data_IF_071646978372
#
_entry.id   IF_071646978372
#
_cell.length_a   1.000
_cell.length_b   1.000
_cell.length_c   1.000
_cell.angle_alpha   90.00
_cell.angle_beta   90.00
_cell.angle_gamma   90.00
#
_symmetry.space_group_name_H-M   'P 1'
#
loop_
_entity.id
_entity.type
_entity.pdbx_description
1 polymer ?
#
# COMPACT_ATOMS: atom_id res chain seq x y z
N UNK A 1 -2.58 -0.10 -6.30
CA UNK A 1 -3.59 -1.11 -6.50
C UNK A 1 -4.44 -0.74 -5.67
N UNK A 2 -5.68 -0.77 -5.08
CA UNK A 2 -6.77 -0.61 -4.16
C UNK A 2 -6.20 -1.12 -3.00
N UNK A 3 -6.79 -0.11 -1.68
CA UNK A 3 -6.34 -0.05 -0.79
C UNK A 3 -6.72 -1.42 -0.11
N UNK A 4 -7.71 -2.10 -0.40
CA UNK A 4 -8.08 -3.95 0.02
C UNK A 4 -6.89 -4.78 -0.67
N UNK A 5 -6.34 -4.74 -1.71
CA UNK A 5 -5.01 -4.87 -2.20
C UNK A 5 -3.79 -4.81 -1.16
N UNK A 6 -3.65 -3.25 -0.67
CA UNK A 6 -2.43 -2.97 0.06
C UNK A 6 -2.43 -3.59 1.56
N UNK A 7 -4.01 -3.72 2.12
CA UNK A 7 -4.17 -4.29 3.58
C UNK A 7 -3.85 -5.71 3.26
N UNK A 8 -4.35 -6.23 2.57
CA UNK A 8 -3.74 -8.05 2.20
C UNK A 8 -2.77 -8.64 2.18
N UNK A 9 -1.86 -7.45 1.55
CA UNK A 9 -0.47 -7.22 1.41
C UNK A 9 0.54 -7.07 2.62
N UNK A 10 -0.04 -6.07 3.39
CA UNK A 10 0.85 -5.72 4.56
C UNK A 10 0.12 -6.65 5.80
N UNK A 11 -0.69 -7.26 5.83
CA UNK A 11 -1.04 -8.54 6.38
C UNK A 11 -0.08 -9.75 6.36
N UNK A 12 0.07 -10.03 4.91
CA UNK A 12 1.18 -10.97 4.30
C UNK A 12 2.26 -10.61 4.88
N UNK A 13 2.81 -9.78 4.89
CA UNK A 13 3.90 -9.28 5.13
C UNK A 13 4.18 -9.30 7.10
N UNK A 14 3.18 -8.92 7.76
CA UNK A 14 2.88 -9.16 9.24
C UNK A 14 3.31 -10.74 9.24
N UNK A 15 2.53 -11.27 8.85
CA UNK A 15 2.36 -13.18 9.05
C UNK A 15 4.14 -13.78 8.44
N UNK A 16 4.49 -12.89 7.47
CA UNK A 16 5.74 -13.44 7.05
C UNK A 16 7.05 -14.18 7.89
N UNK A 17 7.01 -13.90 9.42
CA UNK A 17 8.11 -14.03 10.61
C UNK A 17 7.52 -15.03 11.08
N UNK A 18 6.68 -15.70 11.12
CA UNK A 18 6.16 -16.70 12.25
C UNK A 18 7.20 -18.11 11.86
N UNK A 19 7.91 -18.27 11.10
CA UNK A 19 8.73 -19.23 10.90
C UNK A 19 9.44 -19.71 12.27
N UNK A 20 9.76 -18.32 12.99
CA UNK A 20 10.66 -18.35 13.62
C UNK A 20 10.21 -18.60 15.05
N UNK A 21 8.59 -18.81 15.43
CA UNK A 21 8.03 -19.22 16.30
C UNK A 21 7.67 -18.11 17.47
N UNK A 22 7.95 -16.31 17.14
CA UNK A 22 7.49 -15.47 18.05
C UNK A 22 6.37 -14.93 16.88
N UNK A 23 4.78 -15.21 17.70
CA UNK A 23 4.36 -14.67 16.65
C UNK A 23 3.65 -13.35 17.13
N UNK A 24 4.19 -12.31 16.14
CA UNK A 24 2.98 -11.05 16.73
C UNK A 24 1.62 -10.94 16.98
N UNK A 25 1.58 -9.92 18.33
CA UNK A 25 0.37 -9.70 18.22
C UNK A 25 -0.29 -8.98 17.45
N UNK A 26 -1.77 -9.33 18.22
CA UNK A 26 -3.27 -8.55 17.00
C UNK A 26 -2.76 -6.94 17.40
N UNK A 27 -1.93 -6.32 17.81
CA UNK A 27 -1.73 -4.82 17.77
C UNK A 27 -0.69 -4.63 17.35
N UNK A 28 0.64 -5.62 17.09
CA UNK A 28 1.50 -5.46 16.39
C UNK A 28 1.08 -5.76 14.71
N UNK A 29 0.77 -6.59 14.55
CA UNK A 29 -0.49 -6.52 12.94
C UNK A 29 -0.77 -5.54 12.74
N UNK A 30 -1.66 -4.95 13.71
CA UNK A 30 -2.59 -3.73 12.87
C UNK A 30 -2.00 -2.61 12.55
N UNK A 31 -0.76 -2.72 13.45
CA UNK A 31 0.53 -1.55 13.36
C UNK A 31 0.89 -1.54 11.70
N UNK A 32 1.43 -2.87 11.32
CA UNK A 32 1.52 -3.14 10.18
C UNK A 32 1.11 -3.16 9.09
N UNK A 33 -0.31 -2.94 9.58
CA UNK A 33 -1.70 -3.01 8.73
C UNK A 33 -1.87 -1.65 7.93
N UNK A 34 -1.39 -0.41 9.22
CA UNK A 34 -2.04 0.96 9.44
C UNK A 34 -0.40 0.89 8.30
N UNK A 35 0.67 1.02 8.97
CA UNK A 35 1.66 2.01 8.35
C UNK A 35 1.87 1.31 6.54
N UNK A 36 1.85 -0.08 6.32
CA UNK A 36 1.53 -0.43 4.31
C UNK A 36 0.40 0.79 4.32
N UNK A 37 -0.83 1.23 4.31
CA UNK A 37 -1.45 1.96 4.32
C UNK A 37 -1.92 3.26 4.05
N UNK A 38 -0.25 4.11 5.09
CA UNK A 38 -0.71 5.36 5.05
C UNK A 38 -0.77 6.52 4.08
N UNK A 39 -0.53 5.71 3.22
CA UNK A 39 -0.04 6.63 1.91
C UNK A 39 -1.52 6.97 1.43
N UNK A 40 -2.09 5.82 1.14
CA UNK A 40 -3.92 5.80 0.79
C UNK A 40 -4.59 7.10 1.81
N UNK A 41 -4.11 7.32 3.07
CA UNK A 41 -4.59 8.47 3.22
C UNK A 41 -5.33 9.94 2.42
N UNK A 42 -4.00 9.84 1.44
CA UNK A 42 -4.16 11.18 0.66
C UNK A 42 -5.03 10.98 -0.16
N UNK A 43 -5.61 9.99 -0.84
CA UNK A 43 -6.82 9.33 -0.95
C UNK A 43 -7.88 9.87 -0.76
N UNK A 44 -8.02 9.92 0.86
CA UNK A 44 -9.05 9.83 1.71
C UNK A 44 -9.40 11.25 2.07
N UNK A 45 -8.53 12.10 2.68
CA UNK A 45 -8.52 13.46 2.86
C UNK A 45 -8.24 14.40 2.16
N UNK A 46 -7.39 14.82 1.43
CA UNK A 46 -7.83 15.57 0.82
C UNK A 46 -9.22 16.02 -0.17
N UNK A 47 -9.71 15.56 -0.85
CA UNK A 47 -11.37 15.16 -1.25
C UNK A 47 -11.57 16.19 0.15
N UNK A 48 -11.58 15.46 1.23
CA UNK A 48 -12.87 16.53 2.60
C UNK A 48 -12.56 18.16 2.07
N UNK A 49 -11.76 18.45 2.30
CA UNK A 49 -11.06 20.08 1.11
C UNK A 49 -11.36 20.37 -0.36
N UNK A 50 -11.90 19.26 -1.37
CA UNK A 50 -12.20 19.77 -2.66
C UNK A 50 -11.03 19.27 -3.20
N UNK A 51 -10.28 18.75 -3.01
CA UNK A 51 -8.97 18.06 -3.39
C UNK A 51 -9.34 16.58 -4.33
N UNK A 52 -9.46 16.36 -6.04
CA UNK A 52 -9.34 15.52 -6.15
C UNK A 52 -8.75 14.07 -5.77
N UNK A 53 -9.25 12.56 -5.31
CA UNK A 53 -8.89 11.46 -4.18
C UNK A 53 -7.67 10.82 -5.50
N UNK A 54 -8.38 10.86 -6.92
CA UNK A 54 -7.82 10.89 -8.06
C UNK A 54 -5.98 10.85 -8.10
N UNK A 55 -5.40 12.30 -7.66
CA UNK A 55 -4.41 12.95 -7.94
C UNK A 55 -3.39 12.48 -6.70
N UNK A 56 -4.06 11.42 -6.04
CA UNK A 56 -3.15 11.13 -4.66
C UNK A 56 -1.67 10.39 -4.89
N UNK A 57 -1.62 10.18 -5.63
CA UNK A 57 -0.13 9.74 -6.37
C UNK A 57 0.71 10.99 -7.04
N UNK A 58 0.20 11.70 -7.22
CA UNK A 58 0.65 13.06 -7.18
C UNK A 58 1.16 14.21 -6.00
N UNK A 59 1.18 13.66 -4.98
CA UNK A 59 1.02 14.48 -3.65
C UNK A 59 2.50 13.81 -3.14
N UNK A 60 2.91 15.16 -2.31
CA UNK A 60 4.36 14.84 -2.00
C UNK A 60 4.29 13.87 -0.63
N UNK A 61 3.11 13.59 -0.24
CA UNK A 61 3.15 12.26 0.89
C UNK A 61 3.00 11.33 -0.07
N UNK A 62 2.98 10.96 -1.03
CA UNK A 62 2.60 9.52 -1.50
C UNK A 62 4.13 9.29 -2.42
N UNK A 63 5.45 9.25 -1.82
CA UNK A 63 6.46 9.30 -2.54
C UNK A 63 7.31 8.59 -1.28
N UNK A 64 8.97 7.76 -1.41
CA UNK A 64 9.57 7.24 -0.65
C UNK A 64 10.14 7.82 0.19
N UNK A 65 10.73 9.64 -0.31
CA UNK A 65 10.92 10.69 0.81
C UNK A 65 9.78 11.06 2.31
N UNK A 66 8.79 10.97 1.68
CA UNK A 66 7.93 11.07 2.62
C UNK A 66 7.11 9.92 3.27
N UNK A 67 7.78 8.59 2.65
CA UNK A 67 7.41 7.48 3.50
C UNK A 67 8.53 7.31 4.77
N UNK A 68 10.07 7.48 3.89
CA UNK A 68 10.83 7.64 5.31
C UNK A 68 10.88 8.86 5.90
N UNK A 69 10.22 10.22 6.05
CA UNK A 69 10.02 11.04 6.99
C UNK A 69 9.08 10.79 7.75
N UNK A 70 7.47 9.63 7.51
CA UNK A 70 6.67 9.42 7.98
C UNK A 70 6.96 8.25 9.31
N UNK A 71 7.99 6.92 8.16
CA UNK A 71 8.45 6.12 8.89
C UNK A 71 9.32 6.59 10.35
N UNK A 72 10.28 7.68 9.97
CA UNK A 72 11.01 8.27 11.06
C UNK A 72 10.20 9.13 12.46
N UNK A 73 9.44 9.58 12.26
CA UNK A 73 8.21 9.87 13.00
C UNK A 73 7.76 9.08 13.76
N UNK A 74 7.15 8.21 13.01
CA UNK A 74 6.58 6.62 13.78
C UNK A 74 7.14 6.02 14.90
N UNK A 75 8.45 5.63 14.63
CA UNK A 75 9.83 5.27 15.30
C UNK A 75 10.09 5.95 16.07
N UNK A 76 10.19 7.37 15.89
CA UNK A 76 10.55 8.11 17.45
C UNK A 76 9.60 8.00 18.68
N UNK A 77 8.32 8.30 17.96
CA UNK A 77 7.38 8.18 18.81
C UNK A 77 6.77 7.15 19.46
N UNK A 78 7.70 5.61 18.61
CA UNK A 78 6.70 4.69 18.47
C UNK A 78 8.28 3.41 19.33
N UNK A 79 9.09 3.73 19.23
CA UNK A 79 10.32 2.68 19.51
C UNK A 79 9.81 1.86 20.86
N UNK A 80 9.85 2.69 21.61
CA UNK A 80 9.31 2.13 23.11
C UNK A 80 8.35 0.80 23.66
N UNK A 81 7.11 1.38 21.98
CA UNK A 81 6.38 0.50 22.10
C UNK A 81 6.22 -0.87 21.59
N UNK A 82 6.56 -0.82 20.46
CA UNK A 82 7.01 -2.15 19.39
C UNK A 82 8.53 -2.48 18.88
N UNK A 83 8.45 -3.99 19.02
CA UNK A 83 9.90 -3.66 18.73
C UNK A 83 11.12 -3.75 17.36
N UNK A 84 11.69 -3.91 17.44
CA UNK A 84 12.59 -3.94 16.12
C UNK A 84 11.88 -4.32 14.98
N UNK A 85 11.97 -5.58 14.98
CA UNK A 85 11.32 -6.51 14.63
C UNK A 85 9.87 -6.33 13.36
N UNK A 86 8.89 -5.35 14.54
CA UNK A 86 7.80 -4.64 13.87
C UNK A 86 8.19 -3.43 13.11
N UNK A 87 8.79 -2.90 13.77
CA UNK A 87 9.35 -1.18 12.72
C UNK A 87 10.05 -2.13 11.13
N UNK A 88 10.64 -2.65 11.45
CA UNK A 88 11.33 -3.62 10.12
C UNK A 88 9.95 -4.12 9.00
N UNK A 89 9.05 -4.90 9.85
CA UNK A 89 8.06 -5.25 8.95
C UNK A 89 7.23 -4.18 8.02
N UNK A 90 6.94 -2.82 9.14
CA UNK A 90 6.06 -2.09 9.30
C UNK A 90 6.86 -0.97 7.81
N UNK A 91 8.39 -1.05 7.84
CA UNK A 91 9.10 -0.22 6.93
C UNK A 91 8.86 -1.24 5.37
N UNK A 92 9.36 -2.62 5.55
CA UNK A 92 8.69 -3.53 4.25
C UNK A 92 7.19 -3.14 3.67
N UNK A 93 6.32 -3.12 4.43
CA UNK A 93 4.97 -3.15 4.28
C UNK A 93 4.83 -1.30 3.48
N UNK A 94 5.53 -0.37 3.98
CA UNK A 94 5.23 0.58 3.53
C UNK A 94 6.28 0.74 2.22
N UNK A 95 7.16 0.33 2.17
CA UNK A 95 8.24 -0.04 0.70
C UNK A 95 7.10 -0.85 -0.27
N UNK A 96 6.53 -1.81 0.21
CA UNK A 96 5.46 -2.60 -0.64
C UNK A 96 4.63 -1.73 -0.98
N UNK A 97 4.05 -0.95 -0.27
CA UNK A 97 2.94 -0.08 -0.64
C UNK A 97 3.55 0.23 -2.21
N UNK A 98 4.23 1.72 -2.40
CA UNK A 98 4.99 2.05 -3.20
C UNK A 98 4.88 1.24 -4.28
N UNK A 99 6.14 0.31 -4.35
CA UNK A 99 6.13 -0.74 -5.48
C UNK A 99 4.69 -1.35 -5.99
N UNK A 100 4.08 -1.83 -5.40
CA UNK A 100 2.71 -2.22 -5.78
C UNK A 100 1.73 -1.09 -6.49
N UNK A 101 2.09 0.39 -6.07
CA UNK A 101 0.84 1.52 -7.08
C UNK A 101 2.01 1.27 -8.13
N UNK A 102 3.51 1.29 -8.47
CA UNK A 102 4.38 1.30 -9.74
C UNK A 102 4.46 -0.15 -10.31
N UNK A 103 3.96 -0.71 -9.99
CA UNK A 103 3.95 -2.43 -9.89
C UNK A 103 4.48 -2.61 -11.77
N UNK A 104 2.68 -2.10 -12.48
CA UNK A 104 3.32 -1.90 -13.94
C UNK A 104 3.78 -1.03 -14.48
N UNK A 105 4.83 -0.34 -14.30
CA UNK A 105 5.94 0.75 -14.42
C UNK A 105 7.09 -0.53 -14.17
N UNK A 106 7.49 -1.26 -13.37
CA UNK A 106 8.77 -1.82 -13.36
C UNK A 106 8.25 -3.66 -14.21
N UNK A 107 7.14 -3.54 -14.47
CA UNK A 107 6.68 -4.54 -15.45
C UNK A 107 7.00 -3.92 -16.78
N UNK A 108 6.40 -2.93 -17.33
CA UNK A 108 6.94 -2.55 -18.13
C UNK A 108 8.46 -2.28 -18.69
N UNK A 109 9.05 -2.01 -18.02
CA UNK A 109 10.71 -1.81 -17.85
C UNK A 109 11.44 -2.97 -18.11
N UNK A 110 10.47 -4.77 -17.63
CA UNK A 110 10.87 -6.10 -17.90
C UNK A 110 10.67 -6.41 -19.35
N UNK A 111 9.57 -5.76 -19.55
CA UNK A 111 9.71 -6.33 -21.43
C UNK A 111 7.89 -6.87 -21.30
N UNK A 112 7.74 -7.05 -19.66
CA UNK A 112 6.68 -7.97 -19.90
C UNK A 112 4.94 -7.46 -20.03
N UNK A 113 4.89 -6.36 -19.67
CA UNK A 113 3.89 -5.55 -20.19
C UNK A 113 4.06 -4.13 -21.08
N UNK A 114 3.75 -5.08 -22.56
CA UNK A 114 4.09 -3.76 -23.41
C UNK A 114 3.49 -2.72 -24.17
N UNK A 115 1.99 -2.97 -22.74
CA UNK A 115 0.04 -2.18 -23.39
C UNK A 115 0.13 -1.29 -21.76
N UNK A 116 1.70 -1.20 -20.87
CA UNK A 116 1.02 0.17 -20.07
C UNK A 116 2.04 1.05 -20.25
N UNK A 117 1.56 2.63 -20.29
CA UNK A 117 2.65 3.62 -19.98
C UNK A 117 3.62 3.72 -19.17
N UNK A 118 4.71 3.35 -20.14
CA UNK A 118 6.08 3.28 -19.50
C UNK A 118 6.53 5.06 -18.20
N UNK A 119 5.20 5.65 -17.85
CA UNK A 119 5.56 6.41 -16.92
C UNK A 119 4.91 6.12 -15.00
N UNK A 120 6.44 6.27 -14.48
CA UNK A 120 5.57 6.03 -13.30
C UNK A 120 4.76 6.51 -12.40
N UNK A 121 4.10 6.11 -11.59
CA UNK A 121 2.82 6.76 -10.71
C UNK A 121 3.70 6.96 -9.30
N UNK A 122 4.57 6.53 -9.22
CA UNK A 122 5.56 6.67 -7.84
C UNK A 122 6.66 7.40 -8.23
N UNK A 123 6.61 9.35 -7.53
CA UNK A 123 8.17 10.18 -8.28
C UNK A 123 9.10 9.18 -6.85
N UNK A 124 9.97 8.28 -7.76
CA UNK A 124 11.05 7.59 -6.54
C UNK A 124 11.96 8.83 -6.52
N UNK A 125 12.39 9.42 -7.05
CA UNK A 125 13.09 10.67 -7.60
C UNK A 125 12.80 11.90 -6.39
N UNK A 126 11.82 11.94 -5.97
CA UNK A 126 11.19 13.25 -5.04
C UNK A 126 12.57 13.35 -4.02
N UNK A 127 12.62 14.87 -3.75
CA UNK A 127 12.53 15.92 -4.28
C UNK A 127 13.34 16.71 -5.44
N UNK A 128 14.14 15.81 -6.05
CA UNK A 128 14.64 16.09 -7.15
C UNK A 128 14.28 16.31 -8.56
N UNK A 129 13.48 15.68 -8.82
CA UNK A 129 12.30 16.03 -10.07
C UNK A 129 11.48 17.20 -10.06
N UNK A 130 11.97 18.24 -10.75
CA UNK A 130 11.76 19.39 -10.77
C UNK A 130 10.65 19.54 -12.05
N UNK A 131 10.16 18.64 -12.18
CA UNK A 131 9.04 18.51 -13.38
C UNK A 131 7.44 18.26 -12.40
N UNK A 132 7.73 17.94 -11.14
CA UNK A 132 6.24 17.55 -10.30
C UNK A 132 5.78 18.61 -10.20
N UNK A 133 5.71 19.81 -10.50
CA UNK A 133 5.06 21.10 -10.22
C UNK A 133 4.27 21.26 -11.09
N UNK A 134 4.45 20.92 -12.34
CA UNK A 134 3.69 21.19 -13.47
C UNK A 134 2.81 19.55 -13.51
N UNK A 135 3.34 18.15 -13.39
CA UNK A 135 2.36 17.55 -13.17
C UNK A 135 1.70 17.05 -12.46
N UNK A 136 1.90 18.26 -11.26
CA UNK A 136 0.44 18.58 -9.97
C UNK A 136 -0.61 18.92 -10.51
N UNK A 137 -0.28 19.79 -11.51
CA UNK A 137 -1.09 21.39 -12.24
C UNK A 137 -2.32 20.49 -12.97
N UNK A 138 -1.22 19.77 -13.98
CA UNK A 138 -1.84 18.95 -15.23
C UNK A 138 -2.74 18.13 -14.21
N UNK A 139 -2.57 17.31 -13.54
CA UNK A 139 -3.51 15.98 -12.72
C UNK A 139 -4.75 16.52 -12.18
N UNK A 140 -4.61 17.87 -11.55
CA UNK A 140 -5.34 18.96 -11.12
C UNK A 140 -6.54 19.00 -12.22
N UNK A 141 -5.93 20.10 -12.85
CA UNK A 141 -6.57 20.40 -13.75
C UNK A 141 -7.95 19.21 -15.08
N UNK A 142 -6.84 18.14 -14.88
CA UNK A 142 -7.87 17.13 -15.64
C UNK A 142 -8.97 16.58 -14.65
N UNK A 143 -8.66 16.22 -13.77
CA UNK A 143 -10.00 15.63 -12.67
C UNK A 143 -10.73 16.72 -12.28
N UNK A 144 -10.35 18.07 -12.51
CA UNK A 144 -11.69 19.18 -12.50
C UNK A 144 -12.40 19.45 -14.29
N UNK A 145 -11.55 19.24 -14.82
CA UNK A 145 -12.25 18.91 -16.41
C UNK A 145 -13.19 17.77 -16.61
N UNK A 146 -12.79 17.24 -15.87
CA UNK A 146 -13.15 15.36 -16.59
C UNK A 146 -13.12 14.61 -14.94
N UNK A 147 -14.47 15.21 -14.43
CA UNK A 147 -14.80 14.56 -13.05
C UNK A 147 -15.15 13.29 -13.10
N UNK A 148 -14.07 12.52 -13.19
CA UNK A 148 -14.47 10.52 -13.47
C UNK A 148 -15.52 10.40 -12.15
N UNK A 149 -16.40 9.44 -12.61
CA UNK A 149 -18.04 9.17 -11.84
C UNK A 149 -16.91 8.06 -10.77
N UNK A 150 -17.04 7.78 -9.68
CA UNK A 150 -16.64 5.90 -9.49
C UNK A 150 -16.85 5.07 -10.30
N UNK A 151 -18.24 5.29 -11.39
CA UNK A 151 -18.24 3.98 -12.35
C UNK A 151 -17.12 3.88 -13.00
N UNK A 152 -16.64 4.85 -14.15
CA UNK A 152 -15.40 5.20 -14.85
C UNK A 152 -14.25 4.68 -14.23
N UNK A 153 -13.65 5.05 -12.68
CA UNK A 153 -12.89 4.90 -12.22
C UNK A 153 -12.81 2.95 -11.90
N UNK A 154 -13.88 2.67 -11.56
CA UNK A 154 -14.05 1.37 -11.64
C UNK A 154 -13.79 0.75 -12.79
N UNK A 155 -14.52 1.09 -13.89
CA UNK A 155 -14.19 0.26 -14.90
C UNK A 155 -12.61 0.66 -16.06
N UNK A 156 -12.14 1.90 -15.50
CA UNK A 156 -10.24 0.75 -15.79
C UNK A 156 -10.11 0.37 -14.75
N UNK A 157 -10.50 0.29 -13.76
CA UNK A 157 -9.25 -0.45 -12.67
C UNK A 157 -9.77 -1.88 -12.75
N UNK A 158 -11.51 -2.57 -13.45
CA UNK A 158 -11.62 -3.79 -13.41
C UNK A 158 -11.11 -4.07 -15.04
N UNK A 159 -10.59 -3.67 -15.34
CA UNK A 159 -9.69 -3.53 -16.78
C UNK A 159 -8.21 -3.92 -16.43
N UNK A 160 -7.97 -3.29 -15.52
CA UNK A 160 -5.96 -3.47 -14.91
C UNK A 160 -5.82 -5.02 -14.63
N UNK A 161 -4.88 -5.08 -14.97
CA UNK A 161 -3.92 -6.50 -15.26
C UNK A 161 -3.67 -6.41 -13.34
N UNK A 162 -3.54 -5.59 -13.16
CA UNK A 162 -3.18 -5.39 -11.19
C UNK A 162 -4.38 -6.03 -10.29
N UNK A 163 -5.50 -6.11 -11.15
CA UNK A 163 -6.95 -6.53 -10.37
C UNK A 163 -6.51 -8.12 -10.11
N UNK A 164 -5.91 -9.05 -10.74
CA UNK A 164 -5.47 -10.25 -10.87
C UNK A 164 -5.02 -10.05 -9.63
N UNK A 165 -3.60 -10.01 -9.72
CA UNK A 165 -2.50 -9.72 -8.52
C UNK A 165 -3.26 -9.34 -7.36
N UNK A 166 -4.28 -8.21 -7.43
CA UNK A 166 -4.99 -7.65 -6.03
C UNK A 166 -5.77 -9.09 -5.72
N UNK A 167 -6.61 -9.64 -6.43
CA UNK A 167 -7.05 -10.84 -6.12
C UNK A 167 -6.85 -11.92 -5.64
N UNK A 168 -5.53 -12.27 -6.37
CA UNK A 168 -4.56 -13.41 -5.73
C UNK A 168 -3.99 -12.90 -4.53
N UNK A 169 -3.40 -11.83 -4.01
CA UNK A 169 -3.31 -11.34 -2.81
C UNK A 169 -4.04 -11.26 -2.01
N UNK A 170 -5.31 -10.90 -1.93
CA UNK A 170 -6.11 -11.02 -0.71
C UNK A 170 -6.69 -12.53 -0.64
N UNK A 171 -6.71 -13.40 -1.72
CA UNK A 171 -6.80 -14.85 -1.54
C UNK A 171 -6.40 -15.59 -0.78
N UNK A 172 -4.83 -15.30 -1.02
CA UNK A 172 -3.60 -15.92 -0.42
C UNK A 172 -3.84 -15.40 1.22
N UNK A 173 -4.01 -13.88 1.67
CA UNK A 173 -4.01 -13.56 2.97
C UNK A 173 -5.21 -13.99 3.78
N UNK A 174 -6.79 -14.47 3.05
CA UNK A 174 -7.54 -14.63 3.51
C UNK A 174 -6.95 -16.51 4.26
N UNK A 175 -6.39 -16.93 3.19
CA UNK A 175 -6.35 -18.47 3.50
C UNK A 175 -5.34 -18.44 4.98
N UNK A 176 -3.91 -17.95 4.98
CA UNK A 176 -3.25 -17.76 6.03
C UNK A 176 -3.85 -17.15 7.53
N UNK A 177 -4.95 -16.34 7.51
CA UNK A 177 -5.88 -15.68 7.86
C UNK A 177 -6.50 -17.14 8.92
N UNK A 178 -7.05 -17.59 7.65
CA UNK A 178 -8.45 -18.68 8.01
C UNK A 178 -7.43 -20.21 8.60
N UNK A 179 -5.73 -20.64 7.79
CA UNK A 179 -5.24 -21.40 8.74
C UNK A 179 -4.62 -21.23 10.10
N UNK A 180 -4.90 -20.13 9.78
CA UNK A 180 -3.86 -19.34 11.97
C UNK A 180 -5.10 -19.49 12.60
N UNK A 181 -6.75 -19.24 12.14
CA UNK A 181 -7.81 -19.21 13.38
C UNK A 181 -8.19 -20.63 13.51
N UNK A 182 -8.03 -21.58 12.46
CA UNK A 182 -8.46 -23.49 12.64
C UNK A 182 -6.90 -23.83 13.48
N UNK A 183 -5.55 -23.38 13.84
CA UNK A 183 -4.78 -23.66 14.41
C UNK A 183 -4.67 -23.51 15.85
N UNK A 184 -5.42 -21.84 16.01
CA UNK A 184 -5.29 -22.21 17.24
C UNK A 184 -6.71 -22.40 17.98
N UNK A 185 -8.03 -22.71 17.13
CA UNK A 185 -9.25 -23.58 17.67
C UNK A 185 -8.90 -25.05 18.47
N UNK A 186 -7.88 -25.62 17.66
CA UNK A 186 -7.71 -27.24 17.71
C UNK A 186 -6.61 -27.41 19.15
N UNK A 187 -5.56 -26.16 18.96
CA UNK A 187 -4.57 -26.19 20.49
C UNK A 187 -5.39 -26.08 21.68
N UNK A 188 -6.51 -25.15 21.80
CA UNK A 188 -7.30 -24.91 22.54
C UNK A 188 -8.42 -25.85 22.87
N UNK A 189 -8.56 -27.06 22.10
CA UNK A 189 -9.30 -28.34 22.52
C UNK A 189 -8.54 -29.14 23.07
N UNK A 190 -7.13 -29.58 22.84
CA UNK A 190 -6.20 -30.27 23.28
C UNK A 190 -5.48 -30.01 24.88
N UNK A 191 -5.82 -28.59 24.89
CA UNK A 191 -5.60 -28.02 26.58
C UNK A 191 -6.74 -28.61 27.38
N UNK A 192 -7.72 -29.01 27.17
CA UNK A 192 -9.34 -29.17 27.72
C UNK A 192 -9.25 -30.70 27.93
#
# INVERSE_FOLDING_TARGET
>A
MLTTGHIAASYLISQSTQKNRQSLTAIDILFVILCGNIFDLDFVIPPLFGIPGGIHHSLPTHTPLAGLIIFALLYLALKNKFSKRVFVLAGVAMLSHLLLDDLNYFLGLLGLDKGSAILPQIQWEYPFNFGRKQSLIDAIRYYQQNPTNNAEVLNIYLKSKLLVIEIVTIIIALFVLLRHKLKHKLVNQNSR
#
